data_IF_917925357219
#
_entry.id   IF_917925357219
#
_cell.length_a   1.000
_cell.length_b   1.000
_cell.length_c   1.000
_cell.angle_alpha   90.00
_cell.angle_beta   90.00
_cell.angle_gamma   90.00
#
_symmetry.space_group_name_H-M   'P 1'
#
loop_
_entity.id
_entity.type
_entity.pdbx_description
1 polymer ?
#
# COMPACT_ATOMS: atom_id res chain seq x y z
N UNK A 1 1.97 -13.52 4.99
CA UNK A 1 1.38 -13.29 6.82
C UNK A 1 0.07 -13.64 7.07
N UNK A 2 -0.07 -14.31 7.95
CA UNK A 2 -1.18 -15.28 8.42
C UNK A 2 -2.42 -13.85 9.25
N UNK A 3 -1.69 -12.98 9.55
CA UNK A 3 -2.67 -12.03 10.21
C UNK A 3 -1.76 -10.35 10.00
N UNK A 4 -2.14 -9.80 9.37
CA UNK A 4 -1.16 -8.23 9.15
C UNK A 4 -2.29 -7.53 9.87
N UNK A 5 -2.28 -6.93 10.53
CA UNK A 5 -2.55 -5.85 11.61
C UNK A 5 -3.09 -6.60 12.98
N UNK A 6 -1.80 -7.33 13.55
CA UNK A 6 -2.12 -7.64 14.67
C UNK A 6 -3.19 -6.66 16.06
N UNK A 7 -2.19 -5.53 16.00
CA UNK A 7 -2.81 -4.17 16.46
C UNK A 7 -4.50 -4.20 16.53
N UNK A 8 -4.82 -3.91 14.54
CA UNK A 8 -6.22 -3.72 14.40
C UNK A 8 -6.95 -5.64 15.22
N UNK A 9 -6.13 -6.33 14.95
CA UNK A 9 -7.10 -7.34 15.58
C UNK A 9 -7.29 -7.46 17.11
N UNK A 10 -6.17 -7.34 18.11
CA UNK A 10 -6.73 -6.90 19.04
C UNK A 10 -7.66 -6.13 19.71
N UNK A 11 -7.55 -5.33 18.69
CA UNK A 11 -8.25 -3.52 18.92
C UNK A 11 -9.90 -4.16 18.62
N UNK A 12 -10.13 -5.61 17.82
CA UNK A 12 -11.35 -5.83 17.49
C UNK A 12 -12.11 -4.42 16.16
N UNK A 13 -11.24 -4.22 15.53
CA UNK A 13 -11.76 -2.99 14.23
C UNK A 13 -12.21 -3.68 13.68
N UNK A 14 -12.02 -4.76 12.62
CA UNK A 14 -12.19 -5.49 11.92
C UNK A 14 -11.56 -5.27 10.57
N UNK A 15 -10.15 -4.27 11.34
CA UNK A 15 -9.20 -3.66 9.54
C UNK A 15 -8.06 -5.16 10.04
N UNK A 16 -8.02 -6.07 9.82
CA UNK A 16 -6.82 -6.98 9.36
C UNK A 16 -6.98 -8.08 8.39
N UNK A 17 -6.01 -8.70 7.69
CA UNK A 17 -5.74 -9.37 6.52
C UNK A 17 -5.13 -10.46 6.34
N UNK A 18 -5.36 -11.44 5.86
CA UNK A 18 -4.45 -12.79 5.61
C UNK A 18 -3.69 -12.53 4.55
N UNK A 19 -2.21 -12.54 4.11
CA UNK A 19 -1.77 -11.79 2.93
C UNK A 19 -0.78 -12.95 2.83
N UNK A 20 -1.16 -13.69 1.38
CA UNK A 20 0.40 -14.57 0.49
C UNK A 20 0.63 -13.67 -0.61
N UNK A 21 1.88 -14.48 -0.75
CA UNK A 21 2.52 -13.65 -2.28
C UNK A 21 3.37 -15.49 -2.33
N UNK A 22 3.61 -15.14 -3.63
CA UNK A 22 4.24 -15.49 -4.97
C UNK A 22 5.53 -15.16 -5.07
N UNK A 23 6.87 -15.20 -4.76
CA UNK A 23 8.00 -14.97 -5.22
C UNK A 23 8.41 -15.78 -6.18
N UNK A 24 9.09 -15.07 -7.31
CA UNK A 24 9.70 -15.76 -8.21
C UNK A 24 10.66 -15.19 -8.78
N UNK A 25 11.92 -15.65 -8.74
CA UNK A 25 13.40 -14.79 -9.06
C UNK A 25 13.31 -13.53 -8.61
N UNK A 26 13.07 -13.51 -7.57
CA UNK A 26 12.96 -12.07 -6.01
C UNK A 26 12.02 -10.72 -6.38
N UNK A 27 10.97 -11.79 -6.95
CA UNK A 27 10.07 -10.33 -7.62
C UNK A 27 8.70 -11.12 -7.54
N UNK A 28 7.49 -10.47 -6.84
CA UNK A 28 6.68 -10.50 -6.81
C UNK A 28 5.85 -11.09 -7.94
N UNK A 29 5.68 -12.77 -8.16
CA UNK A 29 4.63 -12.83 -9.49
C UNK A 29 3.11 -13.16 -9.12
N UNK A 30 2.84 -13.13 -7.66
CA UNK A 30 1.57 -13.10 -7.38
C UNK A 30 0.84 -12.75 -5.62
N UNK A 31 0.01 -12.22 -5.75
CA UNK A 31 -0.46 -11.28 -4.24
C UNK A 31 -1.65 -11.66 -4.21
N UNK A 32 -2.40 -11.83 -3.31
CA UNK A 32 -3.77 -12.32 -2.65
C UNK A 32 -3.22 -11.55 -1.18
N UNK A 33 -4.16 -10.66 -0.66
CA UNK A 33 -4.99 -10.42 0.46
C UNK A 33 -6.83 -10.11 0.78
N UNK A 34 -6.95 -11.35 1.91
CA UNK A 34 -8.03 -11.32 2.08
C UNK A 34 -8.27 -10.60 3.39
N UNK A 35 -9.19 -9.91 3.40
CA UNK A 35 -9.95 -8.73 4.53
C UNK A 35 -11.41 -9.90 5.31
N UNK A 36 -11.09 -10.72 6.45
CA UNK A 36 -12.24 -11.98 6.65
C UNK A 36 -13.17 -11.06 7.09
N UNK A 37 -12.98 -10.05 7.84
CA UNK A 37 -14.15 -9.26 8.95
C UNK A 37 -14.89 -8.71 7.68
N UNK A 38 -14.62 -8.54 6.22
CA UNK A 38 -15.59 -7.58 5.67
C UNK A 38 -15.42 -8.44 3.78
N UNK A 39 -15.14 -9.50 3.84
CA UNK A 39 -15.25 -10.34 3.02
C UNK A 39 -14.55 -10.11 1.51
N UNK A 40 -13.82 -9.10 1.72
CA UNK A 40 -12.94 -8.81 0.18
C UNK A 40 -11.80 -9.32 0.48
N UNK A 41 -11.30 -9.60 -1.35
CA UNK A 41 -10.80 -10.16 -1.48
C UNK A 41 -9.84 -9.48 -2.84
N UNK A 42 -8.43 -8.81 -2.49
CA UNK A 42 -7.80 -8.71 -3.56
C UNK A 42 -6.54 -9.33 -4.15
N UNK A 43 -6.69 -9.74 -5.76
CA UNK A 43 -5.62 -10.49 -6.02
C UNK A 43 -4.98 -9.95 -7.22
N UNK A 44 -4.17 -9.96 -7.48
CA UNK A 44 -2.95 -9.90 -8.95
C UNK A 44 -1.93 -11.38 -9.32
N UNK A 45 -2.16 -11.40 -10.77
CA UNK A 45 -0.88 -12.26 -11.19
C UNK A 45 -0.37 -11.12 -12.24
N UNK A 46 1.40 -11.07 -12.49
CA UNK A 46 2.02 -10.80 -13.03
C UNK A 46 1.55 -10.38 -14.52
N UNK A 47 1.47 -9.46 -15.31
CA UNK A 47 1.24 -9.03 -16.23
C UNK A 47 -0.84 -9.63 -16.23
N UNK A 48 -1.15 -9.97 -15.29
CA UNK A 48 -3.00 -9.84 -15.61
C UNK A 48 -3.63 -8.74 -15.14
N UNK A 49 -3.34 -8.00 -14.44
CA UNK A 49 -4.35 -6.99 -13.54
C UNK A 49 -4.39 -6.99 -12.33
N UNK A 50 -4.75 -5.97 -11.56
CA UNK A 50 -5.15 -6.16 -10.34
C UNK A 50 -6.58 -6.51 -9.81
N UNK A 51 -6.90 -7.31 -9.23
CA UNK A 51 -8.45 -7.34 -9.44
C UNK A 51 -9.20 -7.26 -7.93
N UNK A 52 -10.26 -6.76 -7.14
CA UNK A 52 -11.11 -7.10 -6.11
C UNK A 52 -12.19 -7.63 -6.29
N UNK A 53 -12.35 -8.65 -5.45
CA UNK A 53 -13.91 -9.96 -4.84
C UNK A 53 -14.06 -8.94 -4.09
N UNK A 54 -15.28 -8.38 -3.70
CA UNK A 54 -16.17 -8.04 -3.27
C UNK A 54 -16.94 -9.26 -1.95
N UNK A 55 -17.26 -8.63 -1.39
CA UNK A 55 -18.23 -9.77 -0.80
C UNK A 55 -19.17 -10.25 -0.99
N UNK A 56 -19.56 -11.43 -1.07
CA UNK A 56 -20.46 -12.01 -2.19
C UNK A 56 -20.78 -12.00 -3.65
N UNK A 57 -19.85 -10.82 -3.76
CA UNK A 57 -19.78 -10.50 -5.71
C UNK A 57 -18.71 -10.91 -6.37
N UNK A 58 -19.18 -10.58 -8.01
CA UNK A 58 -18.50 -10.56 -8.85
C UNK A 58 -16.86 -10.25 -9.02
N UNK A 59 -16.00 -11.14 -9.48
CA UNK A 59 -15.13 -10.30 -9.38
C UNK A 59 -14.58 -8.69 -10.28
N UNK A 60 -13.82 -7.70 -9.93
CA UNK A 60 -13.89 -6.95 -10.51
C UNK A 60 -12.55 -5.95 -10.62
N UNK A 61 -12.07 -5.63 -11.96
CA UNK A 61 -10.42 -5.11 -12.32
C UNK A 61 -10.59 -3.56 -11.59
N UNK A 62 -9.34 -3.66 -11.06
CA UNK A 62 -8.99 -2.52 -10.11
C UNK A 62 -8.26 -1.54 -10.57
N UNK A 63 -7.86 -0.26 -10.65
CA UNK A 63 -6.87 0.17 -11.07
C UNK A 63 -6.45 1.49 -10.33
N UNK A 64 -5.41 2.08 -9.68
CA UNK A 64 -5.15 3.39 -9.69
C UNK A 64 -5.66 4.68 -9.85
N UNK A 65 -6.06 5.59 -8.72
CA UNK A 65 -6.08 6.94 -9.33
C UNK A 65 -5.18 8.13 -10.15
N UNK A 66 -5.33 8.83 -10.99
CA UNK A 66 -4.66 9.33 -11.67
C UNK A 66 -5.00 11.22 -11.47
N UNK A 67 -4.13 11.16 -11.18
CA UNK A 67 -4.25 13.44 -10.98
C UNK A 67 -4.34 13.61 -12.30
N UNK A 68 -5.64 14.07 -12.81
CA UNK A 68 -5.85 14.62 -13.90
C UNK A 68 -5.37 16.67 -13.98
N UNK A 69 -5.80 16.89 -12.81
CA UNK A 69 -5.99 18.72 -12.61
C UNK A 69 -4.44 18.87 -11.79
N UNK A 70 -3.70 20.11 -12.02
CA UNK A 70 -2.86 20.16 -11.58
C UNK A 70 -3.62 21.07 -9.91
N UNK A 71 -3.26 20.99 -8.23
CA UNK A 71 -3.37 21.38 -7.84
C UNK A 71 -4.70 20.49 -7.18
N UNK A 72 -5.47 18.94 -7.46
CA UNK A 72 -5.71 18.58 -6.66
C UNK A 72 -5.15 18.09 -5.11
N UNK A 73 -6.19 17.67 -4.20
CA UNK A 73 -5.61 17.35 -2.83
C UNK A 73 -4.92 16.00 -3.21
N UNK A 74 -4.02 15.54 -2.51
CA UNK A 74 -3.47 13.74 -2.20
C UNK A 74 -3.73 13.60 -0.88
N UNK A 75 -4.92 12.38 -1.20
CA UNK A 75 -5.24 11.68 -0.24
C UNK A 75 -4.73 10.63 0.18
N UNK A 76 -3.92 10.78 1.68
CA UNK A 76 -2.93 9.91 2.25
C UNK A 76 -3.90 9.07 2.97
N UNK A 77 -3.59 7.92 3.03
CA UNK A 77 -3.85 6.39 4.15
C UNK A 77 -3.06 6.63 5.15
N UNK A 78 -3.46 6.85 6.02
CA UNK A 78 -2.74 6.78 7.73
C UNK A 78 -3.44 6.04 8.55
N UNK A 79 -2.66 5.47 9.42
CA UNK A 79 -2.90 4.46 10.19
C UNK A 79 -3.62 5.07 11.48
N UNK A 80 -4.52 4.99 12.20
CA UNK A 80 -5.46 5.17 12.98
C UNK A 80 -4.91 5.22 14.66
N UNK A 81 -3.30 4.97 14.20
CA UNK A 81 -2.99 4.38 15.45
C UNK A 81 -1.14 5.20 15.29
N UNK A 82 -1.37 5.63 14.20
CA UNK A 82 0.10 6.28 14.07
C UNK A 82 0.47 7.76 14.32
N UNK A 83 0.97 8.91 14.73
CA UNK A 83 1.79 9.87 15.17
C UNK A 83 1.47 10.65 13.50
N UNK A 84 0.47 11.22 13.48
CA UNK A 84 0.02 12.02 12.59
C UNK A 84 1.56 12.69 12.09
N UNK A 85 1.93 13.55 13.16
CA UNK A 85 3.42 14.59 12.60
C UNK A 85 4.70 13.67 11.93
N UNK A 86 4.29 12.23 12.12
CA UNK A 86 5.42 11.64 11.82
C UNK A 86 5.05 11.58 10.04
N UNK A 87 4.15 11.09 9.31
CA UNK A 87 3.26 11.20 8.21
C UNK A 87 3.66 12.68 7.40
N UNK A 88 3.19 13.92 8.27
CA UNK A 88 3.01 15.04 7.36
C UNK A 88 4.04 15.81 7.58
N UNK A 89 5.24 15.36 8.66
CA UNK A 89 6.98 16.02 8.07
C UNK A 89 7.59 15.44 7.03
N UNK A 90 6.88 14.56 6.45
CA UNK A 90 7.78 14.19 5.45
C UNK A 90 7.27 14.32 4.20
N UNK A 91 5.89 15.14 4.29
CA UNK A 91 5.54 15.66 3.25
C UNK A 91 5.73 17.19 2.57
N UNK A 92 5.65 17.73 1.75
CA UNK A 92 6.01 19.22 1.23
C UNK A 92 5.10 19.97 1.69
N UNK A 93 4.84 20.76 1.96
CA UNK A 93 3.73 21.71 2.53
C UNK A 93 3.42 22.58 1.01
N UNK A 94 3.70 22.60 -0.01
CA UNK A 94 3.66 22.88 -1.26
C UNK A 94 2.32 22.53 -1.60
N UNK A 95 1.76 21.49 -1.14
CA UNK A 95 0.77 20.79 -1.61
C UNK A 95 -0.41 20.48 -0.50
N UNK A 96 -1.70 20.53 -0.78
CA UNK A 96 -2.92 20.04 0.11
C UNK A 96 -3.32 18.46 0.19
N UNK A 97 -3.34 17.98 1.11
CA UNK A 97 -3.57 16.65 1.65
C UNK A 97 -4.58 15.97 2.60
N UNK A 98 -5.78 15.04 1.91
CA UNK A 98 -6.40 14.56 3.06
C UNK A 98 -6.11 13.48 3.75
N UNK A 99 -6.45 13.56 4.88
CA UNK A 99 -5.87 12.25 5.75
C UNK A 99 -6.74 11.90 5.93
N UNK A 100 -6.81 10.27 5.49
CA UNK A 100 -8.02 9.31 5.73
C UNK A 100 -7.30 8.03 6.77
N UNK A 101 -7.90 7.84 7.70
CA UNK A 101 -7.74 6.93 8.47
C UNK A 101 -8.09 5.91 8.34
N UNK A 102 -7.48 4.90 8.17
CA UNK A 102 -7.44 3.42 7.58
C UNK A 102 -6.86 2.18 8.29
N UNK A 103 -7.39 0.76 7.93
CA UNK A 103 -6.94 -0.21 8.60
C UNK A 103 -5.76 -0.62 8.26
N UNK A 104 -5.18 -2.09 8.57
CA UNK A 104 -4.02 -2.15 8.40
C UNK A 104 -3.02 -1.96 7.04
N UNK A 105 -1.36 -2.50 7.62
CA UNK A 105 -0.40 -1.84 6.48
C UNK A 105 -1.19 -2.50 4.41
N UNK A 106 -1.50 -3.69 4.84
CA UNK A 106 -2.27 -4.28 3.73
C UNK A 106 -2.88 -4.17 2.95
N UNK A 107 -3.83 -3.81 3.72
CA UNK A 107 -5.62 -2.93 3.03
C UNK A 107 -5.48 -1.51 3.05
N UNK A 108 -4.70 -0.64 3.68
CA UNK A 108 -4.28 -0.01 2.82
C UNK A 108 -3.43 0.73 1.83
N UNK A 109 -2.59 -0.29 1.47
CA UNK A 109 -1.83 -0.42 -0.04
C UNK A 109 -3.19 -1.08 -1.03
N UNK A 110 -3.83 -1.78 -0.88
CA UNK A 110 -5.21 -2.13 -1.63
C UNK A 110 -6.08 -1.05 -1.66
N UNK A 111 -6.48 -0.40 -0.94
CA UNK A 111 -7.30 1.26 -0.77
C UNK A 111 -6.38 1.97 -2.16
N UNK A 112 -5.07 2.55 -2.36
CA UNK A 112 -3.80 2.83 -3.24
C UNK A 112 -4.85 2.01 -4.38
N UNK A 113 -4.15 0.74 -4.81
CA UNK A 113 -4.46 -0.24 -5.35
C UNK A 113 -6.22 0.38 -6.24
N UNK A 114 -6.99 0.11 -6.00
CA UNK A 114 -7.87 0.24 -5.79
C UNK A 114 -8.57 2.24 -6.57
N UNK A 115 -7.51 2.45 -6.19
CA UNK A 115 -7.84 4.51 -6.56
C UNK A 115 -9.22 5.42 -5.16
N UNK A 116 -9.49 3.90 -4.31
CA UNK A 116 -9.92 5.04 -3.01
C UNK A 116 -9.39 6.04 -2.74
N UNK A 117 -7.73 5.87 -2.22
CA UNK A 117 -6.82 6.72 -1.60
C UNK A 117 -5.37 7.12 -2.57
N UNK A 118 -4.35 8.07 -2.83
CA UNK A 118 -3.47 8.65 -3.56
C UNK A 118 -2.59 7.81 -3.26
N UNK A 119 -2.11 7.55 -1.76
CA UNK A 119 -0.75 7.06 -1.03
C UNK A 119 -0.64 6.56 0.16
N UNK A 120 -0.17 5.94 0.71
CA UNK A 120 0.01 5.14 2.12
C UNK A 120 1.50 5.46 2.33
N UNK A 121 2.01 6.24 3.24
CA UNK A 121 3.62 6.30 3.88
C UNK A 121 3.27 4.91 5.03
N UNK A 122 4.64 3.90 4.44
CA UNK A 122 5.11 3.82 6.03
C UNK A 122 6.29 3.97 7.04
N UNK A 123 6.22 4.33 7.78
CA UNK A 123 7.42 4.53 8.95
C UNK A 123 7.06 3.90 9.66
N UNK A 124 8.69 2.80 10.28
CA UNK A 124 8.54 1.96 11.05
C UNK A 124 8.75 0.53 10.60
N UNK A 125 9.22 -0.83 11.47
CA UNK A 125 9.18 -1.56 10.97
C UNK A 125 8.01 -2.43 10.51
N UNK A 126 8.45 -3.69 9.46
CA UNK A 126 7.80 -4.08 8.25
C UNK A 126 8.62 -5.28 8.02
N UNK A 127 8.47 -6.32 7.91
CA UNK A 127 8.64 -7.60 6.47
C UNK A 127 8.28 -7.57 5.55
N UNK A 128 9.70 -7.97 4.29
CA UNK A 128 9.17 -8.53 3.15
C UNK A 128 7.49 -9.02 2.81
N UNK A 129 7.30 -9.82 3.80
CA UNK A 129 5.62 -10.49 3.92
C UNK A 129 4.65 -9.34 4.12
N UNK A 130 5.10 -8.24 4.55
CA UNK A 130 3.63 -7.10 4.76
C UNK A 130 3.59 -6.41 3.35
N UNK A 131 4.74 -6.78 2.21
CA UNK A 131 4.85 -6.29 1.12
C UNK A 131 4.87 -7.17 -0.16
N UNK A 132 5.24 -7.65 -0.38
CA UNK A 132 5.02 -8.99 -1.36
C UNK A 132 4.03 -9.09 -2.22
N UNK A 133 2.90 -9.13 -1.28
CA UNK A 133 1.22 -9.53 -1.92
C UNK A 133 0.51 -7.97 -2.42
N UNK A 134 1.19 -7.15 -1.86
CA UNK A 134 0.69 -5.80 -1.89
C UNK A 134 1.23 -4.82 -3.28
N UNK A 135 2.61 -5.36 -2.97
CA UNK A 135 3.21 -4.95 -4.22
C UNK A 135 2.99 -5.28 -5.52
N UNK A 136 3.11 -6.75 -5.76
CA UNK A 136 2.21 -7.27 -6.81
C UNK A 136 0.65 -6.50 -7.56
N UNK A 137 0.21 -6.33 -6.11
CA UNK A 137 -1.46 -6.15 -6.84
C UNK A 137 -1.24 -4.28 -7.02
N UNK A 138 -0.63 -3.55 -6.32
CA UNK A 138 -0.47 -2.13 -6.86
C UNK A 138 -0.21 -1.80 -8.25
N UNK A 139 0.93 -2.55 -8.31
CA UNK A 139 1.93 -2.26 -9.08
C UNK A 139 1.29 -2.93 -10.60
N UNK A 140 0.04 -4.26 -10.91
CA UNK A 140 -0.71 -4.58 -11.69
C UNK A 140 -1.49 -3.71 -11.84
N UNK A 141 -2.27 -2.66 -10.93
CA UNK A 141 -3.25 -1.35 -10.83
C UNK A 141 -3.00 -0.12 -11.42
N UNK A 142 -1.61 -0.10 -11.55
CA UNK A 142 -0.71 0.89 -12.57
C UNK A 142 -0.06 1.84 -11.29
N UNK A 143 0.33 1.39 -10.30
CA UNK A 143 0.74 2.06 -8.76
C UNK A 143 2.41 1.51 -8.36
N UNK A 144 2.80 1.60 -7.76
CA UNK A 144 4.39 1.26 -7.15
C UNK A 144 4.52 1.48 -5.61
N UNK A 145 5.00 0.65 -5.12
CA UNK A 145 5.62 0.52 -4.04
C UNK A 145 7.07 0.51 -4.13
N UNK A 146 7.67 1.50 -3.27
CA UNK A 146 8.93 1.82 -3.15
C UNK A 146 9.39 2.59 -1.74
N UNK A 147 10.95 1.83 -1.48
CA UNK A 147 11.19 2.85 -0.08
C UNK A 147 10.83 4.37 -0.38
N UNK A 148 11.60 5.37 1.30
CA UNK A 148 11.14 6.48 1.31
C UNK A 148 12.43 6.82 0.40
N UNK A 149 13.22 6.37 0.06
CA UNK A 149 14.58 7.27 -0.97
C UNK A 149 14.18 6.65 -2.25
N UNK A 150 12.93 6.75 -3.13
CA UNK A 150 11.66 6.15 -4.15
C UNK A 150 12.49 5.95 -4.69
N UNK A 151 13.42 4.19 -4.42
CA UNK A 151 14.34 2.95 -5.33
C UNK A 151 12.76 1.78 -4.81
N UNK A 152 12.92 0.99 -5.88
CA UNK A 152 12.30 -0.24 -5.55
C UNK A 152 13.09 -1.25 -4.21
N UNK A 153 11.78 -1.74 -3.91
CA UNK A 153 12.31 -2.89 -2.84
C UNK A 153 12.92 -3.94 -3.36
N UNK A 154 13.24 -4.43 -2.98
CA UNK A 154 13.89 -5.86 -2.53
C UNK A 154 13.45 -6.89 -1.92
N UNK A 155 13.59 -8.27 -2.67
CA UNK A 155 12.84 -9.61 -1.88
C UNK A 155 13.84 -10.90 -1.78
N UNK A 156 14.34 -11.31 -0.56
CA UNK A 156 15.44 -11.94 -0.41
C UNK A 156 16.45 -12.39 -0.36
N UNK A 157 17.01 -10.55 -0.86
CA UNK A 157 18.17 -10.48 -1.13
C UNK A 157 18.96 -9.84 -0.19
N UNK A 158 18.43 -9.14 1.04
CA UNK A 158 18.91 -8.56 2.32
C UNK A 158 19.32 -10.07 3.39
N UNK A 159 20.16 -9.59 4.09
CA UNK A 159 21.01 -10.80 5.12
C UNK A 159 19.30 -10.85 6.37
N UNK A 160 18.41 -9.61 6.50
CA UNK A 160 17.15 -9.84 6.88
C UNK A 160 16.21 -9.78 5.94
N UNK A 161 15.19 -9.46 6.15
CA UNK A 161 14.09 -10.13 5.80
C UNK A 161 12.86 -8.64 6.36
N UNK A 162 13.60 -7.75 6.60
CA UNK A 162 13.38 -6.33 7.21
C UNK A 162 13.06 -5.26 6.15
N UNK A 163 12.02 -4.99 6.21
CA UNK A 163 11.66 -3.51 4.93
C UNK A 163 12.48 -2.15 5.13
N UNK A 164 12.74 -1.47 4.21
CA UNK A 164 13.18 -0.07 4.96
C UNK A 164 12.02 0.81 4.72
N UNK A 165 11.73 1.86 5.43
CA UNK A 165 10.30 2.76 5.54
C UNK A 165 10.16 2.64 4.15
N UNK A 166 8.64 2.93 3.43
CA UNK A 166 8.30 2.53 2.24
C UNK A 166 7.13 3.30 2.03
N UNK A 167 7.18 4.12 0.49
CA UNK A 167 5.41 4.60 0.01
C UNK A 167 4.97 3.52 -0.72
N UNK A 168 3.50 3.73 -0.66
CA UNK A 168 2.65 3.05 -1.99
C UNK A 168 2.46 4.45 -2.91
N UNK A 169 1.95 4.66 -3.97
CA UNK A 169 1.86 5.63 -5.05
C UNK A 169 0.56 4.88 -5.77
N UNK A 170 -0.58 5.60 -5.84
CA UNK A 170 -1.52 5.40 -6.82
C UNK A 170 -0.83 6.21 -8.28
N UNK A 171 -1.18 7.24 -8.37
CA UNK A 171 -0.09 8.51 -9.59
C UNK A 171 1.45 7.79 -9.02
N UNK A 172 1.91 7.62 -10.22
CA UNK A 172 3.65 7.49 -10.45
C UNK A 172 3.98 9.02 -10.82
N UNK A 173 3.65 9.73 -11.80
CA UNK A 173 3.25 10.89 -12.43
C UNK A 173 3.51 12.09 -11.91
N UNK A 174 2.88 12.27 -10.70
CA UNK A 174 3.40 12.88 -9.57
C UNK A 174 4.47 13.21 -9.21
N UNK A 175 5.21 14.36 -8.94
CA UNK A 175 6.41 14.63 -8.93
C UNK A 175 6.60 14.22 -7.12
N UNK A 176 7.29 13.27 -7.04
CA UNK A 176 7.02 12.50 -5.42
C UNK A 176 8.46 12.88 -5.18
N UNK A 177 9.59 13.12 -5.59
CA UNK A 177 10.84 13.99 -5.38
C UNK A 177 10.74 15.05 -4.91
N UNK A 178 9.62 16.06 -4.98
CA UNK A 178 8.98 17.00 -4.10
C UNK A 178 8.12 17.33 -3.50
N UNK A 179 7.55 16.37 -3.10
CA UNK A 179 5.97 15.82 -2.25
C UNK A 179 6.72 15.05 -1.43
N UNK A 180 7.65 14.16 -1.63
CA UNK A 180 8.42 13.26 -0.34
C UNK A 180 9.49 13.56 -0.29
N UNK A 181 9.56 14.73 1.32
CA UNK A 181 10.67 15.31 1.72
C UNK A 181 11.84 14.07 2.23
N UNK A 182 12.75 14.12 1.71
CA UNK A 182 13.72 12.96 2.44
C UNK A 182 14.61 13.74 3.82
N UNK A 183 13.51 13.15 4.97
CA UNK A 183 14.39 13.33 5.90
C UNK A 183 15.03 12.36 6.81
N UNK A 184 16.05 12.33 7.24
CA UNK A 184 16.73 10.67 7.59
C UNK A 184 15.21 10.84 9.38
#
# INVERSE_FOLDING_TARGET
DPLDGTQEFIARSGDFATIIALIDNNKPAMGVVYGPVSGVTYYAYSGKGAWKIPDMSESVKIHTHKHEQAGQNIAIAISRRQDINRITSRMSSAWNYDLIPLGSAALKACLVAEGAVDCYLRLGPTGEWDTAATQCIVEEAGGRILSTHLEPLSYNERETLENPNFIVLGDTNLPWDDILQRKD
#
